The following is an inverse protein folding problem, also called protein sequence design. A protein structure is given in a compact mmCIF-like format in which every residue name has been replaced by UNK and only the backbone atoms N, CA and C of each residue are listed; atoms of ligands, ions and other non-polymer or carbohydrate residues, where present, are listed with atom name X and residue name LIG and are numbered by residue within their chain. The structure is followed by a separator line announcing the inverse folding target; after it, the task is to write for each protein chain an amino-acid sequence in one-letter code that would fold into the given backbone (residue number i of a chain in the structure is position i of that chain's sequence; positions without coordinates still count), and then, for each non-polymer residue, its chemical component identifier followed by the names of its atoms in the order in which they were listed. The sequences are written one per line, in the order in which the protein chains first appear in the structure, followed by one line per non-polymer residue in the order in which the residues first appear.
data_IF_279338684724
#
_entry.id   IF_279338684724
#
_cell.length_a   1.000
_cell.length_b   1.000
_cell.length_c   1.000
_cell.angle_alpha   90.00
_cell.angle_beta   90.00
_cell.angle_gamma   90.00
#
_symmetry.space_group_name_H-M   'P 1'
#
loop_
_entity.id
_entity.type
_entity.pdbx_description
1 polymer ?
#
# COMPACT_ATOMS: atom_id res chain seq x y z
N UNK A 1 -17.47 33.44 14.13
CA UNK A 1 -17.70 31.88 15.02
C UNK A 1 -17.60 30.87 13.65
N UNK A 2 -16.35 30.19 12.98
CA UNK A 2 -16.56 29.25 12.15
C UNK A 2 -17.07 27.91 12.82
N UNK A 3 -18.22 27.34 12.49
CA UNK A 3 -18.57 26.35 12.95
C UNK A 3 -18.56 25.14 12.54
N UNK A 4 -17.05 24.46 12.96
CA UNK A 4 -16.25 23.52 12.54
C UNK A 4 -16.90 22.29 12.05
N UNK A 5 -16.83 21.84 10.79
CA UNK A 5 -17.56 20.50 10.65
C UNK A 5 -16.99 19.39 11.79
N UNK A 6 -17.97 18.77 12.05
CA UNK A 6 -17.72 18.08 13.19
C UNK A 6 -17.00 16.98 12.78
N UNK A 7 -17.43 16.31 11.24
CA UNK A 7 -16.85 15.38 10.21
C UNK A 7 -15.10 15.60 10.05
N UNK A 8 -15.04 17.04 10.02
CA UNK A 8 -13.79 17.02 9.36
C UNK A 8 -12.76 17.17 10.46
N UNK A 9 -13.48 17.70 11.82
CA UNK A 9 -12.81 17.88 13.51
C UNK A 9 -12.48 16.34 13.86
N UNK A 10 -13.31 15.39 13.40
CA UNK A 10 -13.68 13.90 13.36
C UNK A 10 -12.53 13.48 12.36
N UNK A 11 -12.74 13.42 11.36
CA UNK A 11 -11.50 12.73 10.43
C UNK A 11 -10.04 13.39 10.71
N UNK A 12 -9.82 14.60 11.54
CA UNK A 12 -8.50 14.78 11.93
C UNK A 12 -7.72 14.20 12.98
N UNK A 13 -8.85 13.99 14.25
CA UNK A 13 -8.41 13.62 15.12
C UNK A 13 -9.10 12.09 15.15
N UNK A 14 -9.87 11.76 14.24
CA UNK A 14 -9.33 10.02 14.44
C UNK A 14 -8.86 9.45 13.43
N UNK A 15 -8.40 10.17 12.44
CA UNK A 15 -7.74 9.71 11.51
C UNK A 15 -5.95 9.41 12.01
N UNK A 16 -5.24 10.27 12.93
CA UNK A 16 -4.25 10.71 13.66
C UNK A 16 -3.97 9.32 14.78
N UNK A 17 -4.90 10.13 15.53
CA UNK A 17 -4.87 9.05 17.22
C UNK A 17 -5.35 7.68 17.05
N UNK A 18 -6.54 7.72 15.80
CA UNK A 18 -6.79 6.12 16.61
C UNK A 18 -6.00 4.91 15.82
N UNK A 19 -5.77 5.39 14.72
CA UNK A 19 -4.90 4.40 13.73
C UNK A 19 -3.09 4.36 13.78
N UNK A 20 -2.77 5.45 14.74
CA UNK A 20 -1.36 5.53 15.25
C UNK A 20 -1.78 4.70 16.93
N UNK A 21 -3.05 4.87 17.38
CA UNK A 21 -2.71 4.66 18.72
C UNK A 21 -3.60 3.25 18.78
N UNK A 22 -4.62 2.69 18.29
CA UNK A 22 -4.77 1.32 18.44
C UNK A 22 -4.35 0.10 17.42
N UNK A 23 -3.88 0.26 16.48
CA UNK A 23 -3.07 -0.48 15.56
C UNK A 23 -1.73 -0.05 16.27
N UNK A 24 -1.11 0.68 16.36
CA UNK A 24 0.34 0.62 17.21
C UNK A 24 0.49 -0.01 18.87
N UNK A 25 -0.52 0.29 19.51
CA UNK A 25 -0.92 -0.13 20.82
C UNK A 25 -0.81 -1.97 20.86
N UNK A 26 -1.49 -2.34 19.85
CA UNK A 26 -2.42 -3.77 19.78
C UNK A 26 -1.09 -4.37 18.92
N UNK A 27 -0.29 -4.03 17.94
CA UNK A 27 1.08 -4.32 17.09
C UNK A 27 2.51 -4.36 18.31
N UNK A 28 2.38 -3.55 18.64
CA UNK A 28 4.02 -2.77 19.86
C UNK A 28 3.62 -3.49 21.77
N UNK A 29 2.24 -3.57 21.47
CA UNK A 29 2.39 -3.97 23.02
C UNK A 29 2.53 -5.24 23.22
N UNK A 30 3.38 -6.26 21.92
CA UNK A 30 4.26 -7.39 22.59
C UNK A 30 5.41 -6.65 23.29
N UNK A 31 5.62 -6.89 24.58
CA UNK A 31 6.81 -6.22 24.94
C UNK A 31 8.23 -7.01 25.03
N UNK A 32 7.83 -8.03 23.72
CA UNK A 32 8.78 -8.86 23.50
C UNK A 32 10.32 -8.15 23.24
N UNK A 33 11.42 -8.51 23.81
CA UNK A 33 12.74 -7.59 23.78
C UNK A 33 12.94 -8.36 21.72
N UNK A 34 14.05 -8.09 21.35
CA UNK A 34 14.68 -8.11 19.94
C UNK A 34 14.92 -10.32 20.47
N UNK A 35 15.52 -10.52 21.49
CA UNK A 35 15.68 -11.76 21.58
C UNK A 35 14.77 -12.74 21.48
N UNK A 36 13.23 -12.18 21.96
CA UNK A 36 12.32 -12.86 22.56
C UNK A 36 11.67 -13.23 20.70
N UNK A 37 11.60 -12.09 20.10
CA UNK A 37 11.40 -12.03 18.45
C UNK A 37 12.15 -13.58 17.64
N UNK A 38 13.36 -13.49 17.97
CA UNK A 38 14.74 -13.47 17.13
C UNK A 38 14.60 -15.28 17.57
N UNK A 39 14.59 -15.44 18.58
CA UNK A 39 13.93 -16.95 19.30
C UNK A 39 12.89 -17.77 18.66
N UNK A 40 11.14 -17.02 18.47
CA UNK A 40 10.02 -17.32 18.06
C UNK A 40 10.26 -17.51 16.43
N UNK A 41 10.92 -17.03 15.90
CA UNK A 41 11.40 -16.82 14.66
C UNK A 41 12.18 -18.54 14.15
N UNK A 42 13.01 -18.35 14.88
CA UNK A 42 13.90 -19.71 14.97
C UNK A 42 13.07 -20.93 15.71
N UNK A 43 12.08 -20.69 16.48
CA UNK A 43 11.26 -21.90 16.50
C UNK A 43 10.66 -22.25 15.86
N UNK A 44 10.18 -20.91 15.02
CA UNK A 44 8.65 -21.63 13.98
C UNK A 44 9.66 -22.28 12.95
N UNK A 45 10.91 -22.01 12.65
CA UNK A 45 11.65 -22.10 11.20
C UNK A 45 12.12 -24.20 11.69
N UNK A 46 12.67 -24.11 12.81
CA UNK A 46 13.44 -25.06 13.17
C UNK A 46 12.06 -26.38 13.34
N UNK A 47 10.73 -26.00 13.69
CA UNK A 47 9.64 -26.52 14.09
C UNK A 47 9.21 -27.04 12.58
N UNK A 48 8.94 -26.38 11.53
CA UNK A 48 8.75 -26.44 10.28
C UNK A 48 9.51 -26.87 9.43
N UNK A 49 10.93 -27.03 9.94
CA UNK A 49 11.66 -27.76 9.19
C UNK A 49 12.36 -28.88 9.46
N UNK A 50 12.12 -29.36 10.89
CA UNK A 50 12.29 -30.48 11.89
C UNK A 50 11.33 -31.62 10.44
N UNK A 51 10.53 -31.63 10.06
CA UNK A 51 9.59 -32.67 9.71
C UNK A 51 10.21 -32.66 8.27
N UNK A 52 11.09 -31.88 7.63
CA UNK A 52 11.07 -32.12 6.28
C UNK A 52 12.72 -32.22 5.82
N UNK A 53 13.44 -31.89 7.17
CA UNK A 53 14.95 -32.48 6.66
C UNK A 53 15.42 -33.11 7.63
N UNK A 54 16.53 -34.03 7.73
CA UNK A 54 17.54 -34.28 8.82
C UNK A 54 18.18 -33.64 9.84
N UNK A 55 18.15 -34.16 11.03
CA UNK A 55 18.53 -33.38 12.23
C UNK A 55 19.69 -32.89 11.51
N UNK A 56 20.56 -33.95 11.54
CA UNK A 56 22.09 -33.40 11.01
C UNK A 56 21.89 -32.42 9.93
N UNK A 57 21.66 -32.37 9.06
CA UNK A 57 21.71 -31.63 7.62
C UNK A 57 20.96 -29.99 8.56
N UNK A 58 20.19 -30.03 9.60
CA UNK A 58 19.34 -28.57 10.09
C UNK A 58 20.37 -27.67 11.10
N UNK A 59 20.87 -29.00 11.55
CA UNK A 59 22.15 -28.49 12.64
C UNK A 59 23.24 -28.14 11.66
N UNK A 60 23.92 -28.55 10.59
CA UNK A 60 24.95 -27.69 9.49
C UNK A 60 24.71 -26.59 9.35
N UNK A 61 23.37 -26.46 8.69
CA UNK A 61 23.33 -25.09 8.12
C UNK A 61 22.70 -24.28 9.46
N UNK A 62 22.47 -24.52 10.11
CA UNK A 62 22.41 -23.29 11.27
C UNK A 62 23.99 -22.67 11.60
N UNK A 63 24.63 -23.94 12.28
CA UNK A 63 26.15 -23.48 12.54
C UNK A 63 26.43 -22.82 11.50
N UNK A 64 26.52 -23.23 10.16
CA UNK A 64 26.85 -22.22 9.13
C UNK A 64 26.14 -20.48 8.43
N UNK A 65 25.60 -20.55 9.68
CA UNK A 65 24.26 -19.29 8.95
C UNK A 65 25.06 -18.12 9.38
N UNK A 66 25.50 -17.77 10.43
CA UNK A 66 26.46 -16.84 10.51
C UNK A 66 27.72 -16.38 9.64
N UNK A 67 28.35 -17.16 8.84
CA UNK A 67 29.29 -17.08 7.84
C UNK A 67 28.33 -17.17 6.32
N UNK A 68 27.58 -17.73 6.34
CA UNK A 68 27.29 -17.66 5.16
C UNK A 68 26.03 -16.32 4.81
N UNK A 69 25.51 -15.73 5.95
CA UNK A 69 24.91 -14.64 5.89
C UNK A 69 26.04 -13.58 5.72
N UNK A 70 26.62 -13.47 6.02
CA UNK A 70 27.76 -12.31 6.30
C UNK A 70 28.24 -12.18 5.09
N UNK A 71 28.61 -13.69 3.81
CA UNK A 71 28.94 -13.47 2.39
C UNK A 71 27.65 -13.11 1.59
N UNK A 72 26.52 -13.62 1.87
CA UNK A 72 25.49 -12.85 1.50
C UNK A 72 25.40 -11.64 1.66
N UNK A 73 25.20 -11.15 2.40
CA UNK A 73 25.48 -9.70 3.10
C UNK A 73 26.11 -8.51 1.92
N UNK A 74 27.44 -9.18 2.19
CA UNK A 74 28.66 -8.54 1.52
C UNK A 74 28.15 -8.47 -0.42
N UNK A 75 27.90 -9.88 -0.95
CA UNK A 75 27.21 -9.80 -2.29
C UNK A 75 26.25 -8.74 -2.62
N UNK A 76 25.31 -8.71 -1.65
CA UNK A 76 23.87 -7.93 -1.61
C UNK A 76 24.58 -6.00 -2.11
N UNK A 77 25.52 -6.17 -1.04
CA UNK A 77 25.85 -4.70 -1.12
C UNK A 77 26.36 -4.42 -2.46
N UNK A 78 27.05 -5.37 -2.88
CA UNK A 78 28.08 -5.58 -4.03
C UNK A 78 27.07 -5.27 -5.31
N UNK A 79 26.42 -5.94 -5.10
CA UNK A 79 25.24 -5.98 -6.43
C UNK A 79 24.47 -4.54 -6.41
N UNK A 80 23.77 -4.39 -5.19
CA UNK A 80 23.14 -2.77 -5.21
C UNK A 80 24.24 -1.85 -5.87
N UNK A 81 25.04 -1.71 -5.16
CA UNK A 81 26.03 -0.51 -6.02
C UNK A 81 26.44 -0.79 -7.36
N UNK A 82 26.19 -1.92 -8.30
CA UNK A 82 26.48 -1.82 -9.69
C UNK A 82 25.23 -1.83 -10.03
N UNK A 83 23.96 -2.29 -9.80
CA UNK A 83 22.69 -2.20 -10.22
C UNK A 83 23.09 -0.68 -10.01
N UNK A 84 23.03 0.30 -9.01
CA UNK A 84 22.77 1.98 -9.26
C UNK A 84 23.56 2.31 -9.98
N UNK A 85 24.31 1.66 -10.62
CA UNK A 85 25.07 2.34 -11.50
C UNK A 85 25.25 2.27 -12.76
N UNK A 86 24.77 0.77 -12.76
CA UNK A 86 24.26 0.34 -14.23
C UNK A 86 22.44 1.68 -14.97
N UNK A 87 21.59 1.75 -13.88
CA UNK A 87 20.68 2.39 -13.84
C UNK A 87 20.60 4.30 -13.52
N UNK A 88 22.15 4.37 -13.05
CA UNK A 88 21.98 5.87 -12.49
C UNK A 88 21.38 7.04 -12.89
N UNK A 89 21.56 7.30 -14.50
CA UNK A 89 20.44 8.11 -14.95
C UNK A 89 18.97 7.95 -14.90
N UNK A 90 18.38 7.05 -14.78
CA UNK A 90 16.92 6.67 -14.78
C UNK A 90 16.82 6.79 -13.06
N UNK A 91 17.52 6.51 -12.06
CA UNK A 91 17.07 6.97 -10.68
C UNK A 91 17.09 8.36 -10.45
N UNK A 92 18.24 9.12 -11.17
CA UNK A 92 18.29 10.43 -10.80
C UNK A 92 17.48 11.11 -11.07
N UNK A 93 16.29 10.77 -12.24
CA UNK A 93 15.54 11.22 -13.04
C UNK A 93 14.08 11.07 -12.24
N UNK A 94 14.14 9.87 -11.64
CA UNK A 94 12.85 9.33 -11.20
C UNK A 94 12.62 9.70 -9.98
N UNK A 95 14.02 9.80 -9.10
CA UNK A 95 13.98 10.28 -7.75
C UNK A 95 14.29 12.17 -7.61
N UNK A 96 14.41 12.71 -9.04
CA UNK A 96 13.91 14.76 -9.13
C UNK A 96 12.18 14.49 -9.11
N UNK A 97 12.25 14.13 -10.01
CA UNK A 97 10.32 13.73 -10.38
C UNK A 97 9.43 13.76 -8.75
N UNK A 98 10.07 12.39 -7.82
CA UNK A 98 9.39 12.37 -6.65
C UNK A 98 10.25 13.77 -5.72
N UNK A 99 10.98 14.09 -6.08
CA UNK A 99 11.16 14.87 -4.41
C UNK A 99 10.45 16.60 -5.47
N UNK A 100 10.41 16.39 -6.37
CA UNK A 100 9.46 17.90 -7.20
C UNK A 100 8.01 17.81 -6.78
N UNK A 101 7.15 16.43 -7.21
CA UNK A 101 5.89 16.23 -6.85
C UNK A 101 5.37 16.76 -5.38
N UNK A 102 6.34 15.85 -4.16
CA UNK A 102 6.29 16.07 -2.96
C UNK A 102 6.53 17.80 -2.18
N UNK A 103 7.41 18.28 -3.26
CA UNK A 103 7.82 19.92 -2.88
C UNK A 103 6.10 20.78 -3.39
N UNK A 104 5.74 20.48 -4.29
CA UNK A 104 3.95 20.80 -4.65
C UNK A 104 2.93 20.75 -3.47
N UNK A 105 2.91 19.04 -3.64
CA UNK A 105 2.22 18.99 -2.37
C UNK A 105 2.04 19.13 -1.26
N UNK A 106 3.60 19.45 -0.46
CA UNK A 106 3.79 20.40 0.18
C UNK A 106 3.17 21.60 0.27
N UNK A 107 3.49 22.51 -0.55
CA UNK A 107 2.89 23.96 -0.65
C UNK A 107 1.30 23.90 -1.23
N UNK A 108 0.84 23.22 -1.59
CA UNK A 108 -0.36 23.25 -1.96
C UNK A 108 -1.25 22.58 -0.19
N UNK A 109 -0.40 22.02 0.07
CA UNK A 109 -1.06 21.85 1.58
C UNK A 109 -1.03 23.22 2.49
N UNK A 110 0.46 23.23 2.68
CA UNK A 110 0.22 24.71 3.67
C UNK A 110 -0.48 26.09 3.15
N UNK A 111 -0.77 26.50 1.66
CA UNK A 111 -1.38 27.39 1.34
C UNK A 111 -3.14 27.11 1.31
N UNK A 112 -3.51 25.84 0.88
CA UNK A 112 -4.83 25.04 0.77
C UNK A 112 -5.68 25.12 2.69
N UNK A 113 -4.80 24.41 3.34
CA UNK A 113 -5.48 23.85 4.62
C UNK A 113 -6.71 24.59 5.27
N UNK A 114 -5.95 25.81 5.36
CA UNK A 114 -7.02 26.83 6.17
C UNK A 114 -7.81 26.76 5.60
N UNK A 115 -7.97 27.05 4.60
CA UNK A 115 -9.44 27.33 3.65
C UNK A 115 -10.01 26.41 3.14
N UNK A 116 -9.28 25.02 3.09
CA UNK A 116 -10.28 23.81 3.11
C UNK A 116 -10.76 23.37 4.54
N UNK A 117 -10.69 23.67 5.93
CA UNK A 117 -10.83 23.24 6.70
C UNK A 117 -12.48 24.15 6.88
N UNK A 118 -12.08 25.50 6.77
CA UNK A 118 -12.96 26.56 6.50
C UNK A 118 -14.23 26.32 5.94
N UNK A 119 -14.09 25.46 4.40
CA UNK A 119 -15.10 25.59 3.97
C UNK A 119 -15.30 24.13 3.66
N UNK A 120 -15.19 23.38 4.77
CA UNK A 120 -15.50 22.07 4.57
C UNK A 120 -15.08 21.02 3.38
N UNK A 121 -13.99 21.41 2.79
CA UNK A 121 -14.07 20.87 1.74
C UNK A 121 -13.09 19.23 1.65
N UNK A 122 -14.22 18.50 1.55
CA UNK A 122 -13.91 16.84 1.68
C UNK A 122 -12.93 16.66 0.32
N UNK A 123 -13.01 17.38 -0.53
CA UNK A 123 -12.05 16.87 -2.10
C UNK A 123 -10.58 17.30 -1.44
N UNK A 124 -10.53 18.46 -1.00
CA UNK A 124 -8.99 18.51 -0.23
C UNK A 124 -8.48 17.89 0.59
N UNK A 125 -9.53 17.23 1.34
CA UNK A 125 -8.78 16.13 2.64
C UNK A 125 -8.77 15.35 1.95
N UNK A 126 -9.54 14.56 1.05
CA UNK A 126 -9.72 13.23 0.30
C UNK A 126 -7.54 13.24 -0.31
N UNK A 127 -7.85 14.38 -0.73
CA UNK A 127 -6.80 14.43 -1.95
C UNK A 127 -5.42 14.55 -1.06
N UNK A 128 -5.22 15.25 -0.07
CA UNK A 128 -4.33 15.61 1.14
C UNK A 128 -3.98 13.90 1.66
N UNK A 129 -4.75 13.65 2.07
CA UNK A 129 -4.44 11.75 2.26
C UNK A 129 -4.01 11.08 1.28
N UNK A 130 -4.60 10.83 0.26
CA UNK A 130 -4.03 10.27 -0.89
C UNK A 130 -2.60 10.86 -1.72
N UNK A 131 -2.43 11.67 -1.89
CA UNK A 131 -0.99 12.21 -2.86
C UNK A 131 0.02 11.99 -1.49
N UNK A 132 0.57 11.74 -0.12
CA UNK A 132 1.40 11.52 0.24
C UNK A 132 1.72 10.01 0.21
N UNK A 133 1.03 9.38 0.47
CA UNK A 133 0.84 8.19 0.05
C UNK A 133 1.47 7.55 -1.09
N UNK A 134 0.79 8.36 -2.56
CA UNK A 134 1.53 8.26 -3.79
C UNK A 134 3.01 8.11 -3.71
N UNK A 135 3.13 9.63 -3.29
CA UNK A 135 4.67 9.92 -2.94
C UNK A 135 5.65 8.37 -2.41
N UNK A 136 5.14 8.02 -1.22
CA UNK A 136 5.70 6.44 -0.01
C UNK A 136 5.94 5.19 -1.49
N UNK A 137 4.44 5.26 -2.27
CA UNK A 137 4.84 3.69 -2.77
C UNK A 137 5.64 4.19 -4.30
N UNK A 138 5.95 5.69 -4.74
CA UNK A 138 6.89 5.92 -5.47
C UNK A 138 8.15 5.64 -4.97
N UNK A 139 8.51 5.49 -3.91
CA UNK A 139 9.98 5.73 -3.05
C UNK A 139 9.94 4.31 -2.75
N UNK A 140 8.88 3.54 -2.12
CA UNK A 140 9.56 2.10 -2.32
C UNK A 140 9.45 1.44 -3.95
N UNK A 141 8.65 1.29 -5.07
CA UNK A 141 9.09 0.91 -5.79
C UNK A 141 10.38 1.41 -6.16
N UNK A 142 10.85 2.67 -6.25
CA UNK A 142 12.65 2.90 -6.35
C UNK A 142 13.82 2.18 -5.34
N UNK A 143 13.09 2.02 -4.44
CA UNK A 143 13.63 1.28 -3.05
C UNK A 143 13.74 -0.49 -3.83
N UNK A 144 12.28 -1.24 -3.86
CA UNK A 144 12.05 -2.26 -4.54
C UNK A 144 13.36 -2.04 -6.01
N UNK A 145 13.58 -1.63 -6.66
CA UNK A 145 14.26 -1.56 -8.02
C UNK A 145 16.27 -1.11 -7.88
N UNK A 146 16.21 -0.56 -6.29
CA UNK A 146 17.51 -0.22 -6.44
C UNK A 146 17.96 -1.73 -5.79
N UNK A 147 17.07 -2.41 -4.95
CA UNK A 147 17.59 -3.69 -4.66
C UNK A 147 17.75 -5.14 -5.54
N UNK A 148 17.19 -4.50 -6.90
CA UNK A 148 16.62 -5.52 -7.57
C UNK A 148 15.47 -6.39 -8.26
N UNK A 149 14.55 -5.95 -7.57
CA UNK A 149 13.29 -6.28 -7.15
C UNK A 149 12.27 -6.21 -8.38
N UNK A 150 12.27 -5.80 -9.80
CA UNK A 150 11.42 -5.28 -11.01
C UNK A 150 10.11 -5.71 -10.71
N UNK A 151 9.79 -7.01 -10.24
CA UNK A 151 8.70 -7.38 -9.86
C UNK A 151 7.80 -7.26 -9.23
N UNK A 152 8.77 -7.39 -7.88
CA UNK A 152 7.95 -6.55 -6.78
C UNK A 152 7.54 -5.10 -6.69
N UNK A 153 8.38 -4.09 -7.73
CA UNK A 153 8.60 -2.73 -7.96
C UNK A 153 7.27 -2.29 -8.78
N UNK A 154 7.06 -3.37 -9.64
CA UNK A 154 5.72 -3.70 -11.02
C UNK A 154 4.33 -3.76 -9.70
N UNK A 155 4.60 -4.83 -8.93
CA UNK A 155 3.37 -5.05 -8.12
C UNK A 155 3.22 -3.75 -7.07
N UNK A 156 3.80 -2.80 -6.70
CA UNK A 156 4.31 -1.56 -5.89
C UNK A 156 3.25 -0.75 -6.71
N UNK A 157 3.62 -0.99 -8.14
CA UNK A 157 3.14 0.57 -9.67
C UNK A 157 1.78 0.26 -9.21
N UNK A 158 1.41 -0.85 -9.18
CA UNK A 158 -0.52 -1.18 -9.50
C UNK A 158 -0.84 -0.36 -8.57
N UNK A 159 -0.33 -0.27 -6.93
CA UNK A 159 -1.75 0.41 -5.61
C UNK A 159 -1.04 1.93 -6.13
N UNK A 160 -0.03 2.42 -6.94
CA UNK A 160 0.25 3.58 -7.20
C UNK A 160 -0.91 4.14 -8.47
N UNK A 161 -1.08 3.22 -9.20
CA UNK A 161 -1.99 3.48 -10.15
C UNK A 161 -3.63 4.03 -9.47
N UNK A 162 -4.11 2.71 -8.66
CA UNK A 162 -5.13 2.69 -8.07
C UNK A 162 -5.10 4.12 -6.88
N UNK A 163 -4.30 4.50 -6.37
CA UNK A 163 -4.33 5.58 -5.99
C UNK A 163 -4.48 7.28 -6.91
N UNK A 164 -3.69 6.83 -7.89
CA UNK A 164 -3.87 8.27 -9.17
C UNK A 164 -5.13 7.92 -9.78
N UNK A 165 -5.35 6.91 -10.02
CA UNK A 165 -7.10 6.58 -10.45
C UNK A 165 -8.23 7.37 -9.76
N UNK A 166 -7.54 7.23 -8.50
CA UNK A 166 -8.99 7.16 -7.35
C UNK A 166 -8.82 9.19 -7.05
N UNK A 167 -7.24 9.46 -6.76
CA UNK A 167 -7.26 10.91 -6.79
C UNK A 167 -8.22 11.79 -8.02
N UNK A 168 -7.63 11.28 -9.03
CA UNK A 168 -7.99 11.98 -10.30
C UNK A 168 -9.53 12.02 -10.62
N UNK A 169 -10.71 10.71 -9.68
CA UNK A 169 -11.89 10.73 -10.10
C UNK A 169 -12.70 11.41 -9.08
N UNK A 170 -12.45 11.60 -7.81
CA UNK A 170 -12.35 12.35 -6.56
C UNK A 170 -12.10 13.99 -7.08
N UNK A 171 -11.15 14.68 -7.83
CA UNK A 171 -11.08 15.67 -7.98
C UNK A 171 -11.94 15.90 -9.41
N UNK A 172 -12.54 14.69 -10.30
CA UNK A 172 -13.07 15.49 -11.26
C UNK A 172 -15.08 15.70 -10.93
N UNK A 173 -15.45 14.76 -9.40
CA UNK A 173 -16.53 14.70 -9.23
C UNK A 173 -16.82 15.60 -7.80
N UNK A 174 -18.05 15.43 -7.37
CA UNK A 174 -18.41 16.85 -6.05
C UNK A 174 -17.52 16.25 -5.23
N UNK A 175 -17.93 17.32 -3.64
CA UNK A 175 -17.79 17.13 -2.48
C UNK A 175 -18.55 16.09 -1.92
N UNK A 176 -19.32 15.37 -2.10
CA UNK A 176 -20.27 14.62 -1.83
C UNK A 176 -19.73 13.10 -2.31
N UNK A 177 -19.00 13.11 -3.32
CA UNK A 177 -18.26 11.65 -3.68
C UNK A 177 -16.71 11.33 -3.00
N UNK A 178 -16.29 12.47 -2.45
CA UNK A 178 -15.28 12.80 -1.71
C UNK A 178 -15.39 12.60 -0.07
N UNK A 179 -16.67 13.08 0.09
CA UNK A 179 -17.08 12.59 1.30
C UNK A 179 -17.29 11.00 1.83
N UNK A 180 -18.21 10.71 0.94
CA UNK A 180 -18.09 9.08 0.64
C UNK A 180 -16.87 8.26 0.91
N UNK A 181 -16.12 8.92 0.22
CA UNK A 181 -14.37 7.83 0.10
C UNK A 181 -14.01 8.03 1.22
N UNK A 182 -13.95 9.38 2.51
CA UNK A 182 -13.34 9.67 3.20
C UNK A 182 -14.54 8.41 4.09
N UNK A 183 -15.49 8.15 4.16
CA UNK A 183 -16.37 7.51 5.54
C UNK A 183 -16.13 5.70 4.93
N UNK A 184 -15.46 5.46 3.68
CA UNK A 184 -15.21 4.28 3.72
C UNK A 184 -14.83 3.26 4.90
N UNK A 185 -13.25 4.49 5.45
CA UNK A 185 -12.68 4.03 6.50
C UNK A 185 -13.40 3.60 7.59
N UNK A 186 -15.08 3.67 8.23
CA UNK A 186 -15.57 3.42 9.27
C UNK A 186 -15.71 1.83 8.81
N UNK A 187 -16.56 1.62 7.98
CA UNK A 187 -17.08 0.75 7.32
C UNK A 187 -16.14 -0.19 7.08
N UNK A 188 -14.70 -0.03 6.48
CA UNK A 188 -13.94 -1.21 6.25
C UNK A 188 -14.09 -1.44 8.21
N UNK A 189 -13.21 -0.35 8.87
CA UNK A 189 -12.48 -0.93 9.93
C UNK A 189 -13.76 -1.69 11.01
N UNK A 190 -14.81 -1.62 10.68
CA UNK A 190 -16.01 -2.21 11.05
C UNK A 190 -16.33 -3.76 10.91
N UNK A 191 -16.24 -3.88 9.65
CA UNK A 191 -15.71 -5.55 8.27
C UNK A 191 -14.48 -5.55 9.39
N UNK A 192 -13.50 -5.38 9.13
CA UNK A 192 -12.17 -5.56 9.22
C UNK A 192 -12.55 -6.71 11.05
N UNK A 193 -12.62 -6.00 12.01
CA UNK A 193 -12.77 -6.25 13.28
C UNK A 193 -13.84 -7.47 13.79
N UNK A 194 -15.31 -7.28 12.75
CA UNK A 194 -15.82 -8.74 12.83
C UNK A 194 -15.11 -9.83 12.54
N UNK A 195 -14.29 -9.48 11.23
CA UNK A 195 -13.76 -10.87 10.76
C UNK A 195 -12.32 -11.30 11.96
N UNK A 196 -11.89 -10.37 12.36
CA UNK A 196 -10.51 -10.54 13.55
C UNK A 196 -11.38 -11.41 14.05
N UNK A 197 -12.22 -10.78 15.09
CA UNK A 197 -12.72 -11.66 16.13
C UNK A 197 -13.70 -12.71 15.83
N UNK A 198 -14.16 -13.46 14.44
CA UNK A 198 -14.68 -14.06 14.01
C UNK A 198 -13.25 -15.82 14.03
N UNK A 199 -11.92 -15.10 13.93
CA UNK A 199 -10.97 -16.04 13.83
C UNK A 199 -10.15 -15.93 15.35
N UNK A 200 -10.43 -15.32 16.21
CA UNK A 200 -9.04 -14.22 17.19
C UNK A 200 -8.59 -15.62 18.45
N UNK A 201 -9.90 -16.71 18.91
CA UNK A 201 -9.33 -17.34 19.40
C UNK A 201 -8.40 -19.06 18.61
N UNK A 202 -8.81 -18.88 17.43
CA UNK A 202 -8.14 -19.83 16.47
C UNK A 202 -6.46 -19.09 16.52
N UNK A 203 -6.52 -18.08 15.89
CA UNK A 203 -5.50 -17.27 15.65
C UNK A 203 -4.38 -17.15 16.94
N UNK A 204 -4.85 -17.01 18.51
CA UNK A 204 -4.21 -16.79 19.13
C UNK A 204 -4.02 -15.18 19.48
N UNK A 205 -5.00 -14.55 19.04
CA UNK A 205 -5.24 -13.33 19.14
C UNK A 205 -6.12 -12.53 20.15
N UNK A 206 -6.16 -11.08 21.27
CA UNK A 206 -7.00 -10.99 22.00
C UNK A 206 -8.20 -10.68 20.67
N UNK A 207 -9.22 -11.05 20.93
CA UNK A 207 -10.53 -10.22 20.12
C UNK A 207 -10.79 -9.04 20.88
N UNK A 208 -11.71 -7.67 20.12
CA UNK A 208 -11.73 -6.79 20.47
C UNK A 208 -13.19 -6.63 21.18
N UNK A 209 -13.46 -5.91 22.70
CA UNK A 209 -14.68 -6.03 23.13
C UNK A 209 -16.38 -5.47 22.52
N UNK A 210 -17.10 -6.25 23.45
CA UNK A 210 -18.10 -5.45 22.61
C UNK A 210 -18.47 -3.95 22.82
N UNK A 211 -17.72 -3.38 24.07
CA UNK A 211 -17.96 -1.69 23.90
C UNK A 211 -17.09 -1.20 22.26
N UNK A 212 -15.95 -1.70 22.14
CA UNK A 212 -14.67 -1.30 21.08
C UNK A 212 -15.91 -1.71 19.93
N UNK A 213 -16.64 -2.75 19.47
CA UNK A 213 -17.10 -2.81 18.34
C UNK A 213 -18.59 -2.01 18.40
N UNK A 214 -19.78 -1.76 19.74
CA UNK A 214 -20.61 -0.62 19.68
C UNK A 214 -19.97 0.73 19.19
N UNK A 215 -18.42 1.11 19.25
CA UNK A 215 -18.20 2.68 19.13
C UNK A 215 -17.71 2.89 17.55
N UNK A 216 -17.08 1.29 16.89
CA UNK A 216 -17.34 1.19 15.44
C UNK A 216 -18.43 1.15 14.83
N UNK A 217 -19.37 0.58 15.37
CA UNK A 217 -21.08 0.39 14.75
C UNK A 217 -21.43 2.06 14.50
N UNK A 218 -21.47 2.56 15.77
CA UNK A 218 -21.65 4.18 16.42
C UNK A 218 -21.13 5.30 15.15
N UNK A 219 -19.62 5.35 15.01
CA UNK A 219 -19.31 5.64 13.61
C UNK A 219 -19.64 5.49 12.16
N UNK A 220 -20.17 3.89 11.79
CA UNK A 220 -20.78 3.78 11.40
C UNK A 220 -21.98 4.62 11.05
N UNK A 221 -22.91 4.58 12.05
CA UNK A 221 -24.53 5.02 12.03
C UNK A 221 -24.02 6.44 11.35
N UNK A 222 -23.44 7.21 12.27
CA UNK A 222 -23.06 8.78 11.63
C UNK A 222 -22.42 8.88 10.67
N UNK A 223 -21.73 8.06 10.04
CA UNK A 223 -21.20 8.19 8.15
C UNK A 223 -22.12 7.45 7.57
N UNK A 224 -23.07 6.98 7.92
CA UNK A 224 -24.09 6.46 6.63
C UNK A 224 -25.27 7.60 6.92
N UNK A 225 -25.52 7.86 7.91
CA UNK A 225 -26.42 9.25 8.27
C UNK A 225 -25.97 10.59 6.94
N UNK A 226 -24.50 11.17 7.29
CA UNK A 226 -24.35 12.16 6.35
C UNK A 226 -23.86 11.91 4.84
N UNK A 227 -24.10 10.60 4.49
CA UNK A 227 -23.96 9.75 3.15
C UNK A 227 -25.30 9.41 2.32
N UNK A 228 -26.08 9.31 3.35
CA UNK A 228 -27.32 8.90 2.89
C UNK A 228 -27.63 6.82 2.60
N UNK A 229 -26.63 6.68 3.25
CA UNK A 229 -26.41 4.79 3.08
C UNK A 229 -25.30 4.43 3.58
N UNK A 230 -25.15 3.02 3.67
CA UNK A 230 -24.62 2.21 3.52
C UNK A 230 -23.40 2.16 2.44
N UNK A 231 -21.83 2.17 2.59
CA UNK A 231 -21.31 1.64 1.55
C UNK A 231 -20.69 0.35 1.51
N UNK A 232 -20.81 0.03 0.21
CA UNK A 232 -21.10 -1.50 -0.15
C UNK A 232 -19.60 -2.30 -0.90
N UNK A 233 -18.71 -2.99 -0.49
CA UNK A 233 -17.74 -3.08 -1.52
C UNK A 233 -15.97 -2.20 -1.37
N UNK A 234 -15.44 -2.31 -2.05
CA UNK A 234 -14.50 -1.11 -1.97
C UNK A 234 -14.34 0.20 -2.82
N UNK A 235 -15.00 -0.18 -3.80
CA UNK A 235 -15.37 1.05 -4.52
C UNK A 235 -16.73 1.53 -4.59
N UNK A 236 -17.67 0.92 -3.42
CA UNK A 236 -19.32 1.48 -3.39
C UNK A 236 -19.64 3.07 -3.10
N UNK A 237 -18.34 3.62 -2.70
CA UNK A 237 -18.40 5.34 -2.25
C UNK A 237 -18.73 5.96 -3.63
N UNK A 238 -17.90 5.54 -4.88
CA UNK A 238 -18.03 5.46 -6.35
C UNK A 238 -19.10 5.68 -7.03
N UNK A 239 -20.15 4.64 -6.42
CA UNK A 239 -21.49 3.97 -6.89
C UNK A 239 -22.24 5.43 -7.48
N UNK A 240 -23.12 6.26 -6.79
CA UNK A 240 -23.51 7.77 -6.89
C UNK A 240 -23.07 7.98 -8.54
N UNK A 241 -21.74 8.08 -8.86
CA UNK A 241 -21.26 8.81 -10.02
C UNK A 241 -22.06 8.01 -11.34
N UNK A 242 -22.36 6.30 -10.97
CA UNK A 242 -22.60 6.15 -12.10
C UNK A 242 -24.00 5.17 -12.30
N UNK A 243 -24.74 6.25 -11.43
CA UNK A 243 -26.45 5.74 -11.38
C UNK A 243 -26.85 4.04 -10.91
N UNK A 244 -26.07 3.40 -10.26
CA UNK A 244 -25.91 2.06 -9.93
C UNK A 244 -25.75 1.96 -8.80
N UNK A 245 -26.19 0.18 -8.62
CA UNK A 245 -25.99 0.00 -6.69
C UNK A 245 -24.47 -0.34 -6.61
N UNK A 246 -23.44 -0.49 -7.30
CA UNK A 246 -21.94 -0.59 -7.16
C UNK A 246 -21.20 -0.33 -8.67
N UNK A 247 -20.13 0.31 -8.27
CA UNK A 247 -18.60 0.68 -8.80
C UNK A 247 -18.09 -0.39 -8.62
N UNK A 248 -17.12 -0.37 -9.69
CA UNK A 248 -15.64 -1.04 -9.62
C UNK A 248 -14.75 -0.23 -10.10
N UNK A 249 -13.46 -0.61 -10.09
CA UNK A 249 -12.51 -0.24 -10.33
C UNK A 249 -12.28 0.25 -11.89
N UNK A 250 -12.71 -0.62 -12.67
CA UNK A 250 -12.75 -0.46 -14.40
C UNK A 250 -13.14 0.77 -14.55
N UNK A 251 -14.71 1.31 -13.95
CA UNK A 251 -15.70 2.11 -14.04
C UNK A 251 -14.50 3.25 -13.48
N UNK A 252 -13.68 3.93 -12.42
CA UNK A 252 -12.88 4.60 -12.26
C UNK A 252 -12.16 5.15 -13.43
N UNK A 253 -11.54 4.05 -13.53
CA UNK A 253 -10.28 4.41 -14.42
C UNK A 253 -10.59 4.66 -16.46
N UNK A 254 -12.39 4.25 -16.33
CA UNK A 254 -13.16 5.38 -17.62
C UNK A 254 -13.47 6.02 -17.35
N UNK A 255 -13.98 6.57 -15.87
CA UNK A 255 -14.41 8.05 -16.25
C UNK A 255 -13.42 8.86 -15.88
N UNK A 256 -12.35 8.62 -15.38
CA UNK A 256 -10.81 9.45 -15.95
C UNK A 256 -10.27 9.06 -17.14
N UNK A 257 -10.79 8.19 -18.05
CA UNK A 257 -10.07 8.24 -19.23
C UNK A 257 -8.72 7.41 -18.86
N UNK A 258 -8.28 6.78 -17.76
CA UNK A 258 -7.33 5.86 -17.62
C UNK A 258 -7.36 3.77 -17.90
N UNK A 259 -8.79 4.53 -19.02
CA UNK A 259 -8.69 2.25 -18.81
C UNK A 259 -7.63 1.83 -20.10
N UNK A 260 -7.50 2.50 -20.83
CA UNK A 260 -6.01 2.43 -21.71
C UNK A 260 -5.24 1.71 -20.86
N UNK A 261 -4.78 2.02 -19.79
CA UNK A 261 -3.87 1.24 -18.70
C UNK A 261 -4.18 0.05 -18.32
N UNK A 262 -5.33 -0.38 -18.10
CA UNK A 262 -5.98 -1.92 -18.14
C UNK A 262 -4.65 -2.80 -18.21
N UNK A 263 -4.52 -3.05 -19.36
CA UNK A 263 -3.35 -4.24 -19.76
C UNK A 263 -2.42 -3.97 -18.42
N UNK A 264 -1.87 -3.05 -18.52
CA UNK A 264 -0.38 -2.78 -17.49
C UNK A 264 -0.92 -3.07 -16.30
N UNK A 265 -2.59 -3.01 -15.76
CA UNK A 265 -2.62 -2.98 -14.59
C UNK A 265 -2.84 -4.36 -13.91
N UNK A 266 -3.62 -5.26 -14.95
CA UNK A 266 -3.57 -6.48 -14.97
C UNK A 266 -2.33 -7.61 -14.80
N UNK A 267 -1.42 -6.62 -15.44
CA UNK A 267 -0.36 -7.50 -15.66
C UNK A 267 0.59 -7.39 -14.19
N UNK A 268 0.45 -5.93 -14.08
CA UNK A 268 0.91 -5.62 -12.42
C UNK A 268 -0.12 -6.14 -11.09
N UNK A 269 -0.93 -6.74 -11.37
CA UNK A 269 -1.39 -7.91 -10.46
C UNK A 269 -1.51 -9.11 -10.76
N UNK A 270 -1.11 -9.75 -11.63
CA UNK A 270 -0.21 -11.05 -11.29
C UNK A 270 0.50 -11.58 -11.03
N UNK A 271 1.44 -10.26 -10.23
CA UNK A 271 2.56 -10.64 -9.42
C UNK A 271 2.28 -10.70 -7.71
N UNK A 272 1.05 -10.23 -7.32
CA UNK A 272 -0.11 -9.99 -6.30
C UNK A 272 -0.72 -11.82 -5.98
N UNK A 273 -0.97 -11.87 -7.44
CA UNK A 273 -2.63 -13.60 -6.73
C UNK A 273 -1.60 -14.49 -6.92
N UNK A 274 -1.96 -15.83 -6.23
CA UNK A 274 -1.38 -16.69 -6.17
C UNK A 274 -1.65 -17.57 -7.85
N UNK A 275 -1.66 -17.23 -8.62
CA UNK A 275 -2.45 -17.73 -9.97
C UNK A 275 -1.07 -18.14 -10.33
N UNK A 276 -1.22 -19.10 -11.27
CA UNK A 276 -0.29 -19.88 -11.55
C UNK A 276 0.70 -19.14 -12.85
N UNK A 277 2.12 -18.84 -12.97
CA UNK A 277 2.53 -18.16 -13.57
C UNK A 277 3.76 -18.95 -13.99
N UNK A 278 4.05 -19.27 -15.29
CA UNK A 278 5.75 -19.83 -15.83
C UNK A 278 6.57 -18.45 -15.08
N UNK A 279 8.02 -19.34 -14.24
CA UNK A 279 8.10 -18.76 -13.81
C UNK A 279 9.64 -17.91 -14.67
N UNK A 280 9.76 -18.14 -15.93
CA UNK A 280 10.98 -17.36 -16.58
C UNK A 280 10.21 -16.45 -16.85
N UNK A 281 8.96 -16.19 -16.73
CA UNK A 281 8.07 -14.98 -17.29
C UNK A 281 8.42 -13.45 -16.29
N UNK A 282 9.45 -13.67 -15.70
CA UNK A 282 9.11 -12.15 -14.82
C UNK A 282 9.95 -11.09 -15.38
N UNK A 283 9.49 -10.04 -15.05
CA UNK A 283 10.89 -9.07 -15.24
C UNK A 283 12.07 -9.01 -15.07
N UNK A 284 12.21 -9.56 -13.92
CA UNK A 284 13.79 -10.27 -13.73
C UNK A 284 14.40 -10.49 -14.53
N UNK A 285 13.88 -11.48 -15.32
CA UNK A 285 14.36 -12.73 -16.53
C UNK A 285 14.48 -12.16 -17.49
N UNK A 286 14.03 -11.13 -17.94
CA UNK A 286 13.56 -10.18 -19.39
C UNK A 286 15.01 -10.41 -20.17
N UNK A 287 16.39 -10.71 -19.65
CA UNK A 287 17.44 -10.15 -20.36
C UNK A 287 17.97 -11.96 -20.07
N UNK A 288 17.31 -12.44 -19.42
CA UNK A 288 17.79 -14.26 -19.66
C UNK A 288 17.75 -13.96 -20.69
N UNK A 289 19.47 -15.45 -21.35
CA UNK A 289 19.14 -15.87 -22.79
C UNK A 289 18.49 -16.89 -22.97
N UNK A 290 18.11 -18.10 -21.42
CA UNK A 290 17.78 -19.23 -21.32
C UNK A 290 16.38 -18.64 -20.34
N UNK A 291 15.48 -20.05 -20.11
CA UNK A 291 14.44 -19.75 -18.91
C UNK A 291 15.52 -19.97 -17.87
N UNK A 292 15.17 -19.27 -16.89
CA UNK A 292 15.71 -19.37 -15.11
C UNK A 292 14.23 -19.19 -14.39
N UNK A 293 14.41 -19.95 -13.40
CA UNK A 293 13.76 -19.74 -12.27
C UNK A 293 14.31 -18.79 -11.24
N UNK A 294 14.13 -17.11 -11.42
CA UNK A 294 14.66 -16.16 -10.86
C UNK A 294 14.42 -16.28 -8.79
N UNK A 295 14.91 -16.91 -7.98
CA UNK A 295 14.99 -16.74 -6.68
C UNK A 295 15.31 -15.58 -6.21
N UNK A 296 16.46 -14.57 -6.46
CA UNK A 296 16.68 -13.48 -6.25
C UNK A 296 17.14 -12.33 -6.85
N UNK A 297 17.81 -11.59 -6.77
CA UNK A 297 18.03 -9.91 -7.10
C UNK A 297 18.29 -10.22 -8.65
N UNK A 298 17.90 -9.08 -9.46
CA UNK A 298 18.03 -8.73 -10.92
C UNK A 298 18.14 -7.74 -10.94
N UNK A 299 19.15 -7.02 -11.96
CA UNK A 299 19.13 -6.06 -12.49
C UNK A 299 18.38 -5.42 -13.91
N UNK A 300 17.64 -6.16 -14.60
CA UNK A 300 16.79 -6.55 -15.52
C UNK A 300 15.71 -5.90 -15.49
N UNK A 301 15.06 -5.63 -16.42
CA UNK A 301 13.17 -5.39 -16.42
C UNK A 301 12.85 -4.16 -15.46
N UNK A 302 13.75 -3.04 -15.46
CA UNK A 302 13.17 -2.14 -14.52
C UNK A 302 12.76 -0.93 -15.82
N UNK A 303 12.60 -0.72 -16.58
CA UNK A 303 12.04 0.09 -17.94
C UNK A 303 10.20 0.26 -17.29
N UNK A 304 9.73 -0.79 -17.62
CA UNK A 304 8.36 -0.59 -17.17
C UNK A 304 7.88 0.13 -15.82
N UNK A 305 8.73 -0.33 -14.73
CA UNK A 305 8.16 0.29 -13.55
C UNK A 305 8.51 1.57 -12.92
N UNK A 306 9.63 2.20 -14.08
CA UNK A 306 10.07 3.54 -13.71
C UNK A 306 9.78 4.29 -14.51
N UNK A 307 8.83 3.62 -16.36
CA UNK A 307 8.21 5.02 -16.83
C UNK A 307 6.65 4.76 -16.64
N UNK A 308 6.01 3.83 -15.87
CA UNK A 308 4.94 3.79 -15.27
C UNK A 308 4.33 4.66 -14.40
N UNK A 309 5.83 4.54 -13.53
CA UNK A 309 6.04 5.26 -12.47
C UNK A 309 5.46 6.79 -12.46
N UNK A 310 6.65 7.03 -13.34
CA UNK A 310 7.29 8.54 -13.59
C UNK A 310 5.75 9.37 -13.96
N UNK A 311 4.53 8.31 -14.88
CA UNK A 311 3.27 8.84 -15.59
C UNK A 311 2.61 8.87 -14.40
N UNK A 312 2.43 7.58 -13.42
CA UNK A 312 1.17 8.22 -12.34
C UNK A 312 1.70 9.06 -11.64
N UNK A 313 2.88 9.08 -11.58
CA UNK A 313 3.48 10.67 -10.67
C UNK A 313 3.25 11.64 -11.38
N UNK A 314 3.39 11.94 -12.79
CA UNK A 314 2.64 12.86 -13.14
C UNK A 314 1.19 13.31 -13.12
N UNK A 315 0.35 12.46 -13.23
CA UNK A 315 -0.44 12.57 -13.11
C UNK A 315 -0.96 12.72 -11.49
N UNK A 316 -0.74 12.80 -10.68
CA UNK A 316 -0.86 12.58 -9.52
C UNK A 316 -0.76 13.80 -8.76
N UNK A 317 0.34 14.04 -9.22
CA UNK A 317 1.16 16.00 -9.10
C UNK A 317 0.14 17.13 -9.63
N UNK A 318 -0.24 16.70 -10.86
CA UNK A 318 -1.71 17.62 -11.36
C UNK A 318 -3.22 17.27 -10.58
N UNK A 319 -3.18 16.53 -9.94
CA UNK A 319 -4.94 16.14 -9.88
C UNK A 319 -4.64 17.21 -8.71
#
# INVERSE_FOLDING_TARGET
MIDEDPLLVKLEKSFLEQLLITARTQLEKGEKGFDQVEAEIMESVTTAMHDLLPDQILHSLLSKAPSMLREHRAADRGFERRNFKRWRSAFDAIETMVQIAQEVGEACDVEGRELAMAESDYRFEALSQLFPRAILVAREIIHLLKGGFPDGALSRWRSLHELTVTAMFIRENDKAIALRYLATFDFQARRAAKQYNLYAERANLKPFSAEELADMDGRCEMASSMIGGEIKGDWGWAAPAFSRENATFVDLEKAVKMDHWRPRYKWASQHVHSGHRPGDSLLGASEAKQPIMLVGRSNSGFIDPLHMTAISLSQIAVT
#
